data_IF_924468227267
#
_entry.id   IF_924468227267
#
_cell.length_a   1.000
_cell.length_b   1.000
_cell.length_c   1.000
_cell.angle_alpha   90.00
_cell.angle_beta   90.00
_cell.angle_gamma   90.00
#
_symmetry.space_group_name_H-M   'P 1'
#
loop_
_entity.id
_entity.type
_entity.pdbx_description
1 polymer ?
#
# COMPACT_ATOMS: atom_id res chain seq x y z
N UNK A 1 -0.71 -20.84 -12.47
CA UNK A 1 -0.02 -21.50 -13.81
C UNK A 1 0.54 -20.03 -14.90
N UNK A 2 -0.44 -19.71 -15.28
CA UNK A 2 -0.60 -18.49 -16.26
C UNK A 2 -0.04 -17.28 -15.24
N UNK A 3 -0.37 -17.08 -14.24
CA UNK A 3 -0.46 -15.81 -13.45
C UNK A 3 1.14 -15.99 -13.00
N UNK A 4 1.79 -17.18 -12.85
CA UNK A 4 2.74 -17.76 -12.31
C UNK A 4 3.89 -17.35 -13.35
N UNK A 5 3.64 -17.83 -14.52
CA UNK A 5 4.46 -17.41 -15.35
C UNK A 5 4.45 -15.76 -15.90
N UNK A 6 3.51 -15.35 -15.86
CA UNK A 6 3.36 -14.10 -15.86
C UNK A 6 3.63 -13.02 -14.96
N UNK A 7 4.40 -13.40 -13.86
CA UNK A 7 4.74 -12.82 -12.39
C UNK A 7 6.61 -13.49 -12.61
N UNK A 8 6.69 -14.41 -13.00
CA UNK A 8 7.85 -14.81 -13.76
C UNK A 8 8.91 -13.70 -14.51
N UNK A 9 7.61 -13.73 -15.62
CA UNK A 9 8.13 -12.83 -16.70
C UNK A 9 8.57 -11.30 -15.97
N UNK A 10 7.31 -10.57 -15.63
CA UNK A 10 7.47 -9.43 -14.80
C UNK A 10 8.39 -9.33 -14.53
N UNK A 11 9.22 -9.85 -13.10
CA UNK A 11 10.43 -9.98 -12.08
C UNK A 11 11.73 -10.52 -13.20
N UNK A 12 11.20 -10.97 -14.62
CA UNK A 12 12.51 -11.13 -14.79
C UNK A 12 12.59 -9.71 -16.30
N UNK A 13 12.14 -9.39 -16.52
CA UNK A 13 11.87 -8.15 -17.48
C UNK A 13 12.55 -7.03 -16.23
N UNK A 14 11.72 -6.73 -15.12
CA UNK A 14 11.97 -5.56 -14.18
C UNK A 14 13.28 -6.01 -13.15
N UNK A 15 14.45 -6.61 -13.63
CA UNK A 15 15.84 -7.22 -13.08
C UNK A 15 16.61 -5.87 -12.89
N UNK A 16 16.19 -4.58 -12.85
CA UNK A 16 16.75 -3.35 -11.55
C UNK A 16 16.04 -3.37 -10.70
N UNK A 17 17.44 -2.70 -10.21
CA UNK A 17 16.86 -2.26 -8.35
C UNK A 17 15.53 -1.70 -9.02
N UNK A 18 14.45 -1.70 -8.17
CA UNK A 18 13.39 -1.19 -8.01
C UNK A 18 13.58 0.44 -6.80
N UNK A 19 12.78 1.02 -6.48
CA UNK A 19 12.74 2.31 -5.72
C UNK A 19 12.20 1.54 -4.53
N UNK A 20 13.43 2.10 -3.49
CA UNK A 20 13.17 1.18 -1.76
C UNK A 20 12.10 2.30 -1.63
N UNK A 21 11.62 2.03 -0.56
CA UNK A 21 10.35 2.25 0.61
C UNK A 21 10.77 3.96 1.01
N UNK A 22 11.89 4.13 1.52
CA UNK A 22 12.61 5.34 2.11
C UNK A 22 12.45 6.51 0.90
N UNK A 23 13.10 5.85 -0.05
CA UNK A 23 12.88 7.14 -1.87
C UNK A 23 11.75 7.43 -1.88
N UNK A 24 10.98 6.21 -2.41
CA UNK A 24 9.25 6.37 -2.57
C UNK A 24 8.89 7.60 -1.58
N UNK A 25 8.88 7.37 0.06
CA UNK A 25 8.61 8.54 0.65
C UNK A 25 9.24 9.77 0.64
N UNK A 26 10.25 9.80 0.17
CA UNK A 26 10.79 11.09 -0.07
C UNK A 26 10.74 11.77 -1.34
N UNK A 27 10.46 10.94 -2.27
CA UNK A 27 9.86 11.34 -3.06
C UNK A 27 8.25 12.04 -3.76
N UNK A 28 7.24 10.96 -2.78
CA UNK A 28 6.05 11.34 -2.68
C UNK A 28 6.20 12.83 -2.50
N UNK A 29 6.74 13.29 -1.57
CA UNK A 29 7.00 14.60 -0.85
C UNK A 29 6.30 16.14 -2.32
N UNK A 30 7.03 15.56 -3.04
CA UNK A 30 7.40 16.75 -4.77
C UNK A 30 6.00 16.96 -5.33
N UNK A 31 4.95 15.89 -4.38
CA UNK A 31 3.46 15.92 -4.63
C UNK A 31 2.57 16.39 -3.91
N UNK A 32 2.95 16.81 -2.55
CA UNK A 32 1.97 16.96 -1.20
C UNK A 32 2.12 18.50 -1.32
N UNK A 33 0.27 18.42 -1.80
CA UNK A 33 0.11 19.86 -1.73
C UNK A 33 -1.31 20.27 -0.67
N UNK A 34 -1.18 19.02 -0.10
CA UNK A 34 -2.62 18.90 0.69
C UNK A 34 -2.19 20.03 2.30
N UNK A 35 -3.31 20.44 2.50
CA UNK A 35 -3.42 22.06 3.55
C UNK A 35 -2.74 20.96 5.09
N UNK A 36 -1.68 21.89 5.17
CA UNK A 36 -1.27 21.17 6.33
C UNK A 36 -1.77 21.18 7.33
N UNK A 37 -2.23 22.17 7.66
CA UNK A 37 -3.23 22.39 8.62
C UNK A 37 -4.00 21.29 9.53
N UNK A 38 -4.66 20.22 8.22
CA UNK A 38 -5.34 19.21 8.61
C UNK A 38 -5.00 18.22 8.10
N UNK A 39 -3.63 18.29 7.76
CA UNK A 39 -2.70 16.69 7.54
C UNK A 39 -3.15 15.66 7.67
N UNK A 40 -3.44 15.05 9.01
CA UNK A 40 -3.44 13.99 9.30
C UNK A 40 -4.90 13.49 9.05
N UNK A 41 -5.82 14.52 9.22
CA UNK A 41 -7.16 14.01 8.96
C UNK A 41 -7.90 14.05 7.21
N UNK A 42 -6.86 14.94 6.76
CA UNK A 42 -7.21 14.77 5.13
C UNK A 42 -6.46 13.44 4.75
N UNK A 43 -5.23 13.49 5.13
CA UNK A 43 -4.56 12.08 4.25
C UNK A 43 -5.64 10.69 4.70
N UNK A 44 -6.13 10.89 6.05
CA UNK A 44 -6.54 9.91 6.29
C UNK A 44 -7.70 9.20 5.64
N UNK A 45 -8.49 10.54 5.40
CA UNK A 45 -9.96 10.32 4.39
C UNK A 45 -9.59 9.98 3.13
N UNK A 46 -8.45 10.84 2.44
CA UNK A 46 -7.45 10.71 0.73
C UNK A 46 -7.09 8.83 1.24
N UNK A 47 -6.81 8.28 2.14
CA UNK A 47 -5.99 6.95 2.46
C UNK A 47 -7.79 5.97 1.86
N UNK A 48 -9.03 6.17 2.54
CA UNK A 48 -9.69 5.79 2.86
C UNK A 48 -10.93 5.74 1.28
N UNK A 49 -10.36 6.99 0.72
CA UNK A 49 -10.82 7.52 -0.51
C UNK A 49 -10.41 6.02 -1.70
N UNK A 50 -9.16 6.12 -1.85
CA UNK A 50 -8.94 5.56 -2.79
C UNK A 50 -8.80 3.81 -2.53
N UNK A 51 -8.75 3.76 -1.29
CA UNK A 51 -9.28 1.93 -0.99
C UNK A 51 -10.15 2.12 -1.70
N UNK A 52 -11.42 3.22 -1.38
CA UNK A 52 -12.61 2.72 -1.80
C UNK A 52 -12.36 2.82 -3.38
N UNK A 53 -11.59 3.72 -4.34
CA UNK A 53 -11.32 3.25 -5.72
C UNK A 53 -10.80 1.61 -5.92
N UNK A 54 -10.47 0.85 -5.45
CA UNK A 54 -10.06 0.10 -5.39
C UNK A 54 -10.81 -0.75 -5.55
N UNK A 55 -11.84 -1.21 -4.38
CA UNK A 55 -13.07 -1.83 -4.26
C UNK A 55 -13.75 -1.28 -5.53
N UNK A 56 -14.33 0.04 -5.76
CA UNK A 56 -15.08 0.33 -6.78
C UNK A 56 -14.74 -0.18 -8.07
N UNK A 57 -13.80 -0.28 -8.47
CA UNK A 57 -13.02 -1.00 -9.78
C UNK A 57 -13.34 -2.16 -9.65
N UNK A 58 -12.82 -3.01 -8.67
CA UNK A 58 -13.33 -4.59 -8.74
C UNK A 58 -14.58 -4.54 -8.83
N UNK A 59 -15.66 -4.19 -8.47
CA UNK A 59 -17.07 -3.46 -8.32
C UNK A 59 -17.27 -4.03 -9.73
N UNK A 60 -16.87 -3.67 -10.25
CA UNK A 60 -17.13 -2.35 -12.16
C UNK A 60 -16.78 -3.74 -12.80
N UNK A 61 -15.93 -4.66 -12.66
CA UNK A 61 -15.42 -5.56 -13.26
C UNK A 61 -16.32 -6.89 -13.15
N UNK A 62 -16.68 -6.99 -12.03
CA UNK A 62 -17.44 -7.97 -11.80
C UNK A 62 -18.83 -7.76 -12.53
N UNK A 63 -19.89 -6.82 -12.02
CA UNK A 63 -20.91 -6.35 -13.28
C UNK A 63 -20.25 -6.36 -14.05
N UNK A 64 -19.32 -5.60 -14.96
CA UNK A 64 -19.92 -5.46 -16.47
C UNK A 64 -18.81 -5.94 -17.35
N UNK A 65 -17.83 -6.57 -16.79
CA UNK A 65 -17.37 -7.60 -17.20
C UNK A 65 -15.54 -7.34 -17.69
N UNK A 66 -15.53 -6.03 -17.89
CA UNK A 66 -14.39 -4.80 -18.00
C UNK A 66 -13.25 -4.99 -17.39
N UNK A 67 -12.24 -4.91 -17.84
CA UNK A 67 -10.87 -4.75 -16.93
C UNK A 67 -10.49 -3.15 -16.87
N UNK A 68 -10.19 -3.49 -15.83
CA UNK A 68 -9.54 -1.85 -15.36
C UNK A 68 -8.41 -1.70 -14.23
N UNK A 69 -7.28 -0.58 -14.04
CA UNK A 69 -5.92 -0.83 -14.21
C UNK A 69 -6.48 -0.99 -12.30
N UNK A 70 -6.60 -1.93 -11.96
CA UNK A 70 -6.57 -1.56 -10.03
C UNK A 70 -4.70 -1.47 -9.22
N UNK A 71 -4.03 -1.83 -10.27
CA UNK A 71 -2.75 -1.14 -9.90
C UNK A 71 -2.74 0.29 -9.60
N UNK A 72 -2.96 1.13 -10.72
CA UNK A 72 -2.85 2.16 -10.00
C UNK A 72 -3.45 2.53 -8.84
N UNK A 73 -4.54 2.16 -8.39
CA UNK A 73 -5.33 2.25 -7.46
C UNK A 73 -4.41 2.24 -6.24
N UNK A 74 -3.70 1.03 -6.00
CA UNK A 74 -2.96 0.82 -5.34
C UNK A 74 -2.07 1.73 -4.94
N UNK A 75 -1.35 1.95 -5.96
CA UNK A 75 -0.14 2.87 -5.91
C UNK A 75 -0.77 4.82 -5.62
N UNK A 76 -1.87 4.68 -5.45
CA UNK A 76 -2.62 6.11 -4.95
C UNK A 76 -2.84 5.58 -3.08
N UNK A 77 -3.26 4.62 -3.03
CA UNK A 77 -3.47 4.06 -1.77
C UNK A 77 -1.83 4.28 -1.07
N UNK A 78 -0.66 3.70 -1.72
CA UNK A 78 0.53 3.66 -0.90
C UNK A 78 0.92 5.53 -0.90
N UNK A 79 0.80 5.98 -1.70
CA UNK A 79 1.10 7.65 -1.51
C UNK A 79 0.46 7.91 -0.31
N UNK A 80 -1.14 7.67 -0.13
CA UNK A 80 -1.23 8.53 1.24
C UNK A 80 -0.72 7.72 2.48
N UNK A 81 -0.80 6.73 2.34
CA UNK A 81 0.23 5.66 3.65
C UNK A 81 1.79 6.16 3.91
N UNK A 82 2.42 6.58 2.60
CA UNK A 82 3.72 7.32 2.66
C UNK A 82 3.62 9.15 3.33
N UNK A 83 2.63 9.60 2.80
CA UNK A 83 2.79 11.02 3.41
C UNK A 83 2.49 10.48 4.61
N UNK A 84 0.97 10.29 5.02
CA UNK A 84 1.04 10.01 6.39
C UNK A 84 2.04 9.50 7.85
N UNK A 85 3.03 8.62 7.05
CA UNK A 85 3.72 8.23 7.49
C UNK A 85 5.17 8.92 8.02
N UNK A 86 4.95 10.03 6.71
CA UNK A 86 6.06 11.41 7.02
C UNK A 86 5.00 12.26 7.73
N UNK A 87 3.91 12.88 8.04
CA UNK A 87 3.19 13.62 8.99
C UNK A 87 3.47 13.14 10.88
N UNK A 88 3.82 11.53 10.50
CA UNK A 88 3.91 11.15 11.72
C UNK A 88 5.39 11.02 12.54
N UNK A 89 6.12 11.67 11.52
CA UNK A 89 7.65 11.55 11.39
C UNK A 89 7.92 10.05 11.65
N UNK A 90 7.31 9.45 11.07
CA UNK A 90 7.80 7.74 11.08
C UNK A 90 8.47 7.32 9.26
N UNK A 91 10.01 6.58 9.52
CA UNK A 91 10.03 5.99 8.18
C UNK A 91 9.09 4.93 7.61
N UNK A 92 8.92 4.98 6.42
CA UNK A 92 7.60 4.23 6.04
C UNK A 92 8.04 2.56 5.71
N UNK A 93 9.72 2.03 5.49
CA UNK A 93 10.39 0.99 5.42
C UNK A 93 10.46 0.38 7.15
N UNK A 94 10.38 1.55 8.08
CA UNK A 94 10.74 1.06 9.33
C UNK A 94 8.76 0.44 9.85
N UNK A 95 7.81 1.17 9.61
CA UNK A 95 6.75 0.83 9.52
C UNK A 95 6.26 -0.86 8.42
N UNK A 96 6.86 -0.91 7.47
CA UNK A 96 7.00 -1.85 7.08
C UNK A 96 7.38 -3.16 7.63
N UNK A 97 8.93 -3.03 8.23
CA UNK A 97 9.58 -4.09 8.82
C UNK A 97 8.57 -4.88 10.00
N UNK A 98 8.27 -3.46 11.08
CA UNK A 98 7.60 -3.84 12.19
C UNK A 98 6.58 -4.28 11.95
N UNK A 99 5.57 -4.69 10.63
CA UNK A 99 4.65 -4.86 10.31
C UNK A 99 4.51 -6.30 10.11
N UNK A 100 5.81 -6.36 9.11
CA UNK A 100 6.66 -8.48 8.87
C UNK A 100 6.91 -9.11 10.37
N UNK A 101 7.69 -8.64 11.23
CA UNK A 101 7.41 -8.64 11.85
C UNK A 101 6.81 -9.73 13.51
N UNK A 102 5.27 -7.93 13.33
CA UNK A 102 4.54 -8.95 14.04
C UNK A 102 3.70 -9.74 13.27
N UNK A 103 3.25 -10.18 12.21
CA UNK A 103 2.72 -11.01 11.35
C UNK A 103 3.52 -12.41 11.29
N UNK A 104 5.30 -12.71 11.31
CA UNK A 104 5.70 -13.73 11.67
C UNK A 104 6.03 -14.30 13.02
N UNK A 105 5.45 -13.47 13.91
CA UNK A 105 5.68 -13.52 15.47
C UNK A 105 4.04 -13.88 15.61
N UNK A 106 3.28 -13.46 14.82
CA UNK A 106 1.71 -14.40 15.17
C UNK A 106 1.66 -15.64 14.61
N UNK A 107 2.46 -15.97 13.19
CA UNK A 107 2.42 -16.95 12.84
C UNK A 107 3.41 -17.93 13.61
N UNK A 108 4.26 -17.66 14.20
CA UNK A 108 5.35 -18.41 15.02
C UNK A 108 4.33 -18.96 16.24
N UNK A 109 3.78 -18.02 17.02
CA UNK A 109 2.68 -18.70 17.92
C UNK A 109 1.32 -19.31 17.77
N UNK A 110 1.02 -19.29 16.59
CA UNK A 110 -0.15 -20.07 16.06
C UNK A 110 -1.34 -18.94 16.46
N UNK A 111 -1.00 -17.38 16.13
CA UNK A 111 -2.26 -16.71 16.65
C UNK A 111 -3.03 -15.86 15.26
N UNK A 112 -1.74 -16.35 14.37
CA UNK A 112 -2.34 -15.48 12.83
C UNK A 112 -3.64 -15.19 12.76
N UNK A 113 -4.49 -15.89 12.93
CA UNK A 113 -5.95 -15.87 12.84
C UNK A 113 -6.33 -15.26 13.96
N UNK A 114 -7.17 -14.65 14.42
CA UNK A 114 -7.94 -14.46 15.68
C UNK A 114 -8.01 -13.03 15.75
N UNK A 115 -8.43 -12.08 16.29
CA UNK A 115 -8.76 -11.06 16.91
C UNK A 115 -7.55 -9.85 17.91
N UNK A 116 -7.86 -8.79 17.53
CA UNK A 116 -7.07 -7.95 18.58
C UNK A 116 -5.85 -7.50 17.89
N UNK A 117 -4.65 -6.56 18.31
CA UNK A 117 -3.90 -5.98 17.90
C UNK A 117 -2.62 -6.73 19.07
N UNK A 118 -3.21 -6.97 19.84
CA UNK A 118 -2.11 -7.83 21.02
C UNK A 118 -2.52 -9.86 21.35
N UNK A 119 -2.94 -9.88 19.92
CA UNK A 119 -2.99 -11.42 19.82
C UNK A 119 -1.41 -11.96 19.22
#
# INVERSE_FOLDING_TARGET
MKLEEEAKRFMQSHNKSLISAHEYQEKCRTTAIYPKKDAIAYLSLGLVSEAGEVAGKVKKQIRDGTESNIASEIGDVLWYCAMLASELNVNLGKIMEDNLYKLNDRKTRGTLQGSGDSR
#
